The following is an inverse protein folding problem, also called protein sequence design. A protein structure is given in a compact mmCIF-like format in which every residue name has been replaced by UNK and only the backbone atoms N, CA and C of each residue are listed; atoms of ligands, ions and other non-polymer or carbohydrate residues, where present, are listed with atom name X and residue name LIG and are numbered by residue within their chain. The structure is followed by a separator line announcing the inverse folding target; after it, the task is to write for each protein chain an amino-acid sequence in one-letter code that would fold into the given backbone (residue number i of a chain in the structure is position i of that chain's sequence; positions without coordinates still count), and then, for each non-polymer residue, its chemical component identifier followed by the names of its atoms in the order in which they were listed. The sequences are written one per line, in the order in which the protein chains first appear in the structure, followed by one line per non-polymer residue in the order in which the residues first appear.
data_IF_228507168089
#
_entry.id   IF_228507168089
#
_cell.length_a   1.000
_cell.length_b   1.000
_cell.length_c   1.000
_cell.angle_alpha   90.00
_cell.angle_beta   90.00
_cell.angle_gamma   90.00
#
_symmetry.space_group_name_H-M   'P 1'
#
loop_
_entity.id
_entity.type
_entity.pdbx_description
1 polymer ?
#
# COMPACT_ATOMS: atom_id res chain seq x y z
N UNK A 1 4.61 -10.53 -0.36
CA UNK A 1 3.46 -10.94 -1.24
C UNK A 1 4.30 -10.65 -2.95
N UNK A 2 3.26 -10.79 -3.66
CA UNK A 2 3.86 -11.80 -5.23
C UNK A 2 2.47 -13.16 -4.88
N UNK A 3 1.57 -13.21 -5.66
CA UNK A 3 1.22 -14.62 -5.99
C UNK A 3 2.02 -15.99 -5.91
N UNK A 4 1.68 -16.33 -4.71
CA UNK A 4 3.19 -17.40 -4.43
C UNK A 4 3.13 -18.07 -5.56
N UNK A 5 2.07 -18.66 -6.31
CA UNK A 5 2.12 -19.29 -7.27
C UNK A 5 2.71 -19.00 -8.36
N UNK A 6 3.79 -18.25 -8.73
CA UNK A 6 3.88 -17.88 -9.89
C UNK A 6 5.59 -18.04 -9.59
N UNK A 7 6.26 -18.43 -7.98
CA UNK A 7 7.09 -19.16 -7.85
C UNK A 7 7.30 -20.31 -8.32
N UNK A 8 6.19 -21.29 -9.11
CA UNK A 8 6.17 -22.25 -9.55
C UNK A 8 7.16 -22.84 -10.23
N UNK A 9 7.85 -24.09 -10.91
CA UNK A 9 9.06 -23.96 -12.00
C UNK A 9 8.36 -23.85 -13.33
N UNK A 10 7.03 -24.03 -13.29
CA UNK A 10 6.54 -23.43 -14.44
C UNK A 10 6.43 -22.11 -15.24
N UNK A 11 7.00 -21.72 -13.82
CA UNK A 11 7.15 -19.78 -14.20
C UNK A 11 8.46 -19.50 -14.61
N UNK A 12 9.21 -20.14 -14.01
CA UNK A 12 11.04 -20.08 -14.36
C UNK A 12 11.23 -19.26 -15.56
N UNK A 13 12.13 -18.41 -15.16
CA UNK A 13 12.52 -17.42 -16.57
C UNK A 13 11.64 -16.68 -16.91
N UNK A 14 10.09 -16.83 -17.02
CA UNK A 14 9.13 -16.14 -17.35
C UNK A 14 8.80 -14.76 -16.32
N UNK A 15 9.11 -13.51 -17.19
CA UNK A 15 8.85 -12.51 -16.39
C UNK A 15 7.20 -11.82 -16.58
N UNK A 16 7.02 -11.97 -14.88
CA UNK A 16 5.05 -11.63 -14.79
C UNK A 16 5.26 -10.35 -14.04
N UNK A 17 4.07 -9.76 -15.19
CA UNK A 17 3.60 -8.37 -14.50
C UNK A 17 2.31 -8.44 -13.73
N UNK A 18 2.18 -7.75 -13.01
CA UNK A 18 0.63 -7.80 -12.21
C UNK A 18 0.89 -6.39 -11.40
N UNK A 19 -0.11 -5.75 -11.29
CA UNK A 19 -1.17 -4.46 -11.03
C UNK A 19 -0.98 -4.61 -9.10
N UNK A 20 -0.39 -3.79 -8.67
CA UNK A 20 -1.07 -3.91 -6.51
C UNK A 20 -0.67 -2.30 -6.20
N UNK A 21 -2.08 -2.36 -5.71
CA UNK A 21 -2.14 -0.82 -4.70
C UNK A 21 -1.08 -0.64 -3.59
N UNK A 22 -0.12 -1.38 -3.71
CA UNK A 22 0.93 -1.34 -2.52
C UNK A 22 2.15 -2.02 -3.18
N UNK A 23 2.92 -1.55 -2.50
CA UNK A 23 4.50 -2.05 -2.85
C UNK A 23 5.44 -1.22 -1.59
N UNK A 24 6.17 -2.48 -1.36
CA UNK A 24 7.38 -1.21 0.04
C UNK A 24 8.73 -2.81 -1.06
N UNK A 25 9.74 -2.02 -0.78
CA UNK A 25 11.05 -3.01 -0.70
C UNK A 25 11.71 -3.42 0.57
N UNK A 26 11.08 -2.76 1.36
CA UNK A 26 11.23 -3.35 3.42
C UNK A 26 12.39 -3.28 3.39
N UNK A 27 13.33 -1.94 2.42
CA UNK A 27 14.60 -1.60 2.99
C UNK A 27 14.82 -0.30 3.89
N UNK A 28 13.89 0.48 4.17
CA UNK A 28 13.76 1.58 4.97
C UNK A 28 13.18 1.28 6.08
N UNK A 29 13.64 1.97 7.23
CA UNK A 29 13.66 2.23 8.45
C UNK A 29 12.01 2.00 8.97
N UNK A 30 11.26 2.44 8.70
CA UNK A 30 9.77 2.39 8.98
C UNK A 30 9.72 0.51 8.90
N UNK A 31 9.97 -0.29 7.25
CA UNK A 31 10.22 -1.49 7.23
C UNK A 31 10.65 -2.62 8.37
N UNK A 32 11.84 -1.39 8.47
CA UNK A 32 12.80 -2.44 9.37
C UNK A 32 12.27 -2.37 11.08
N UNK A 33 11.69 -1.77 11.65
CA UNK A 33 11.27 -1.21 12.76
C UNK A 33 9.93 -2.07 13.08
N UNK A 34 8.63 -2.39 11.78
CA UNK A 34 7.87 -2.73 11.85
C UNK A 34 7.64 -4.37 11.81
N UNK A 35 8.73 -4.46 10.94
CA UNK A 35 9.31 -6.30 11.26
C UNK A 35 9.61 -6.73 12.29
N UNK A 36 10.99 -5.74 13.14
CA UNK A 36 11.22 -6.29 14.12
C UNK A 36 10.40 -6.17 15.72
N UNK A 37 9.34 -5.33 15.12
CA UNK A 37 7.89 -5.00 16.64
C UNK A 37 6.86 -5.98 16.30
N UNK A 38 6.70 -6.17 15.26
CA UNK A 38 5.64 -7.24 14.78
C UNK A 38 5.94 -9.06 15.20
N UNK A 39 7.08 -9.27 14.97
CA UNK A 39 8.20 -10.79 15.15
C UNK A 39 8.33 -10.53 16.99
N UNK A 40 8.81 -9.61 17.58
CA UNK A 40 8.70 -9.57 18.91
C UNK A 40 7.02 -9.96 19.96
N UNK A 41 6.13 -9.18 19.33
CA UNK A 41 4.58 -9.27 19.87
C UNK A 41 4.49 -10.12 19.16
N UNK A 42 4.01 -11.08 18.26
CA UNK A 42 3.37 -12.52 17.88
C UNK A 42 4.19 -13.36 17.40
N UNK A 43 5.37 -13.26 17.55
CA UNK A 43 6.43 -14.51 16.98
C UNK A 43 6.39 -14.86 15.90
N UNK A 44 5.30 -13.65 14.69
CA UNK A 44 4.88 -14.32 14.01
C UNK A 44 6.22 -13.16 12.52
N UNK A 45 5.75 -13.60 10.97
CA UNK A 45 6.27 -12.55 10.01
C UNK A 45 5.43 -11.62 9.81
N UNK A 46 5.64 -10.58 9.47
CA UNK A 46 5.07 -9.48 9.57
C UNK A 46 4.93 -9.96 7.63
N UNK A 47 3.48 -9.99 6.86
CA UNK A 47 2.99 -10.22 5.75
C UNK A 47 2.72 -8.79 5.31
N UNK A 48 2.30 -8.52 4.02
CA UNK A 48 1.85 -7.01 3.56
C UNK A 48 0.77 -6.02 4.20
N UNK A 49 -0.23 -7.16 4.58
CA UNK A 49 -1.45 -7.17 5.41
C UNK A 49 -0.93 -6.43 6.53
N UNK A 50 0.50 -6.77 7.28
CA UNK A 50 0.90 -5.90 8.56
C UNK A 50 1.39 -4.67 8.03
N UNK A 51 2.54 -4.07 7.03
CA UNK A 51 2.89 -3.02 6.80
C UNK A 51 1.82 -2.05 6.19
N UNK A 52 1.11 -2.38 4.92
CA UNK A 52 -0.56 -2.08 5.16
C UNK A 52 -1.14 -1.27 5.55
N UNK A 53 -1.54 -1.68 6.95
CA UNK A 53 -2.47 -1.83 8.16
C UNK A 53 -1.57 -0.25 8.89
N UNK A 54 -0.09 -0.52 9.54
CA UNK A 54 0.28 0.20 9.94
C UNK A 54 0.77 1.09 9.17
N UNK A 55 0.96 1.54 7.63
CA UNK A 55 0.90 3.12 7.16
C UNK A 55 -0.51 3.77 6.92
N UNK A 56 -1.52 2.81 6.62
CA UNK A 56 -2.83 3.35 6.61
C UNK A 56 -3.58 4.01 8.13
N UNK A 57 -2.92 3.26 8.97
CA UNK A 57 -3.46 3.55 10.42
C UNK A 57 -2.80 5.25 10.54
N UNK A 58 -1.19 4.81 10.59
CA UNK A 58 -0.26 6.15 10.72
C UNK A 58 -0.96 7.25 9.81
N UNK A 59 -1.08 6.93 9.14
CA UNK A 59 -1.59 7.77 7.78
C UNK A 59 -2.56 8.78 7.64
N UNK A 60 -3.45 8.27 7.69
CA UNK A 60 -4.79 8.83 8.13
C UNK A 60 -5.33 9.24 9.24
N UNK A 61 -4.78 8.49 10.43
CA UNK A 61 -4.77 9.33 11.47
C UNK A 61 -3.73 10.44 11.90
N UNK A 62 -2.31 10.87 11.30
CA UNK A 62 -1.55 11.88 11.10
C UNK A 62 -2.58 12.77 10.59
N UNK A 63 -2.68 12.70 9.42
CA UNK A 63 -3.80 14.05 8.52
C UNK A 63 -5.15 14.11 9.58
N UNK A 64 -5.65 13.41 9.81
CA UNK A 64 -6.91 13.38 10.64
C UNK A 64 -6.44 14.38 12.20
N UNK A 65 -5.23 14.55 12.78
CA UNK A 65 -4.65 15.18 13.87
C UNK A 65 -4.12 16.34 13.29
N UNK A 66 -3.92 16.68 11.88
CA UNK A 66 -3.08 17.70 11.78
C UNK A 66 -4.42 18.87 10.47
N UNK A 67 -5.31 18.01 10.09
CA UNK A 67 -6.61 18.91 9.45
C UNK A 67 -7.77 19.07 10.21
N UNK A 68 -7.74 18.11 10.97
CA UNK A 68 -8.96 18.25 11.95
C UNK A 68 -10.51 18.22 11.49
N UNK A 69 -11.09 19.64 11.23
CA UNK A 69 -11.99 20.09 10.10
C UNK A 69 -11.23 20.47 8.55
N UNK A 70 -12.42 19.52 7.67
CA UNK A 70 -11.17 19.51 6.62
C UNK A 70 -10.45 18.28 5.99
N UNK A 71 -10.14 17.36 6.74
CA UNK A 71 -9.51 15.95 6.71
C UNK A 71 -9.64 15.53 5.32
N UNK A 72 -11.25 15.50 5.10
CA UNK A 72 -11.86 14.53 3.73
C UNK A 72 -11.12 15.62 2.39
N UNK A 73 -11.20 16.92 2.98
CA UNK A 73 -10.22 17.81 1.43
C UNK A 73 -8.97 17.73 1.49
N UNK A 74 -8.23 16.51 2.72
CA UNK A 74 -6.30 16.72 2.40
C UNK A 74 -5.86 15.29 2.44
N UNK A 75 -6.75 14.41 2.02
CA UNK A 75 -6.47 12.72 1.62
C UNK A 75 -5.23 12.62 1.35
N UNK A 76 -5.20 13.59 0.16
CA UNK A 76 -3.92 13.04 -0.50
C UNK A 76 -2.48 14.02 -0.14
N UNK A 77 -2.30 14.37 1.46
CA UNK A 77 -1.23 15.15 1.23
C UNK A 77 -0.17 14.24 2.07
N UNK A 78 1.02 14.36 1.46
CA UNK A 78 2.22 13.87 1.62
C UNK A 78 2.91 13.62 2.57
N UNK A 79 2.65 14.44 3.94
CA UNK A 79 3.21 15.05 4.81
C UNK A 79 3.62 13.83 5.54
N UNK A 80 2.76 12.37 5.38
CA UNK A 80 3.16 11.31 6.39
C UNK A 80 2.93 10.39 6.00
N UNK A 81 3.44 10.24 4.69
CA UNK A 81 3.74 9.27 3.38
C UNK A 81 4.91 8.13 4.21
N UNK A 82 4.65 6.72 4.72
CA UNK A 82 5.41 5.78 4.83
C UNK A 82 6.14 5.27 3.64
N UNK A 83 5.13 4.39 3.39
CA UNK A 83 5.62 3.12 2.15
C UNK A 83 5.62 3.44 0.75
N UNK A 84 3.83 4.02 0.31
CA UNK A 84 3.04 4.54 -0.55
C UNK A 84 2.68 5.69 -0.44
N UNK A 85 2.53 6.33 -1.64
CA UNK A 85 1.76 7.81 -2.39
C UNK A 85 0.30 6.77 -2.18
N UNK A 86 -0.06 7.95 -1.93
CA UNK A 86 -2.24 7.98 -1.83
C UNK A 86 -2.55 8.50 -2.86
N UNK A 87 -3.13 7.97 -4.20
CA UNK A 87 -4.38 8.96 -4.92
C UNK A 87 -5.68 8.58 -4.46
N UNK A 88 -5.90 9.00 -3.49
CA UNK A 88 -7.50 9.13 -3.07
C UNK A 88 -8.45 9.94 -3.92
N UNK A 89 -9.59 9.19 -4.49
CA UNK A 89 -10.60 10.02 -5.37
C UNK A 89 -11.75 9.59 -4.43
N UNK A 90 -12.88 10.51 -4.84
CA UNK A 90 -14.52 10.69 -4.78
C UNK A 90 -15.02 9.82 -5.16
N UNK A 91 -15.67 8.72 -4.96
CA UNK A 91 -16.01 7.84 -6.15
C UNK A 91 -17.80 8.19 -5.79
N UNK A 92 -18.51 8.03 -6.83
CA UNK A 92 -20.16 8.32 -7.38
C UNK A 92 -20.61 7.58 -8.47
N UNK A 93 -21.33 6.49 -7.22
CA UNK A 93 -22.49 5.29 -8.08
C UNK A 93 -22.95 5.98 -9.06
N UNK A 94 -23.67 7.10 -8.94
CA UNK A 94 -24.81 7.99 -9.48
C UNK A 94 -23.97 9.13 -9.42
N UNK A 95 -24.21 10.22 -10.66
CA UNK A 95 -23.17 11.15 -11.29
C UNK A 95 -23.96 12.22 -10.72
N UNK A 96 -25.36 12.36 -9.96
CA UNK A 96 -26.09 13.15 -9.11
C UNK A 96 -25.89 14.09 -7.99
N UNK A 97 -25.20 12.93 -7.10
CA UNK A 97 -24.99 13.36 -5.75
C UNK A 97 -23.60 14.27 -5.45
N UNK A 98 -23.91 15.45 -4.84
CA UNK A 98 -22.97 16.19 -4.36
C UNK A 98 -21.87 15.91 -3.54
N UNK A 99 -22.37 14.74 -2.53
CA UNK A 99 -22.02 13.96 -1.71
C UNK A 99 -21.38 12.71 -2.30
N UNK A 100 -19.80 12.54 -2.09
CA UNK A 100 -19.20 11.42 -3.02
C UNK A 100 -20.21 9.56 -2.12
N UNK A 101 -20.03 8.91 -2.78
CA UNK A 101 -20.27 7.38 -1.82
C UNK A 101 -19.38 7.32 -1.08
N UNK A 102 -17.89 7.22 -1.32
CA UNK A 102 -17.24 6.45 -0.83
C UNK A 102 -15.75 7.20 -1.61
N UNK A 103 -14.64 7.05 -1.21
CA UNK A 103 -13.45 7.33 -1.39
C UNK A 103 -12.53 5.80 -1.49
N UNK A 104 -11.84 6.19 -2.39
CA UNK A 104 -11.07 5.32 -3.23
C UNK A 104 -9.66 5.49 -3.68
N UNK A 105 -8.53 4.81 -3.04
CA UNK A 105 -7.05 4.95 -3.17
C UNK A 105 -7.11 4.50 -5.11
N UNK A 106 -6.96 5.86 -6.13
CA UNK A 106 -6.62 5.16 -7.39
C UNK A 106 -4.90 4.48 -7.31
N UNK A 107 -4.54 4.64 -6.80
CA UNK A 107 -2.91 5.08 -6.97
C UNK A 107 -2.49 2.89 -7.60
N UNK A 108 -2.01 2.95 -8.43
CA UNK A 108 -1.62 1.27 -9.43
C UNK A 108 -0.18 1.56 -9.20
N UNK A 109 0.41 0.14 -8.86
CA UNK A 109 1.86 -0.39 -9.21
C UNK A 109 1.77 -1.00 -10.24
N UNK A 110 3.20 -1.40 -11.06
CA UNK A 110 3.08 -2.41 -11.76
C UNK A 110 4.44 -2.74 -11.52
N UNK A 111 4.01 -4.38 -10.90
CA UNK A 111 4.99 -4.93 -10.45
C UNK A 111 5.77 -6.26 -11.60
N UNK A 112 6.68 -5.99 -11.63
CA UNK A 112 7.62 -7.16 -12.31
C UNK A 112 8.07 -7.84 -11.74
N UNK A 113 7.81 -9.65 -11.91
CA UNK A 113 9.29 -10.48 -11.12
C UNK A 113 9.05 -11.74 -11.83
N UNK A 114 10.28 -11.44 -11.59
CA UNK A 114 11.43 -12.65 -12.57
C UNK A 114 12.56 -13.73 -11.66
N UNK A 115 12.52 -14.93 -11.47
CA UNK A 115 13.01 -15.81 -10.94
C UNK A 115 13.22 -15.45 -9.37
N UNK A 116 11.64 -15.00 -8.96
CA UNK A 116 11.84 -14.72 -7.75
C UNK A 116 12.17 -13.20 -7.37
N UNK A 117 12.98 -12.59 -8.18
CA UNK A 117 13.19 -11.01 -7.79
C UNK A 117 11.78 -9.98 -7.97
N UNK A 118 11.34 -9.61 -7.46
CA UNK A 118 10.33 -8.15 -7.34
C UNK A 118 10.80 -6.79 -7.53
N UNK A 119 10.49 -6.36 -8.66
CA UNK A 119 10.97 -4.73 -9.14
C UNK A 119 9.45 -4.20 -8.83
N UNK A 120 9.60 -3.21 -8.63
CA UNK A 120 8.83 -2.10 -9.37
C UNK A 120 9.00 -1.18 -10.34
N UNK A 121 7.90 -1.48 -11.45
CA UNK A 121 8.37 -0.74 -13.01
C UNK A 121 7.49 0.83 -13.37
N UNK A 122 6.58 0.82 -12.24
CA UNK A 122 5.76 2.15 -12.29
C UNK A 122 5.49 2.36 -10.93
#
# INVERSE_FOLDING_TARGET
DGIKDFSKPDYKNLSIFYSASFYTDETDKWSTSVKTVFKDRTNGTAMDMVYKGFESTYYFLSLLLKNKIGFMNNLNDKSFKVFTDYDIKPVRNTGKSATPDYFENKKVYIIKKLNGVITKML
#
